data_IF_883291385724
#
_entry.id   IF_883291385724
#
_cell.length_a   1.000
_cell.length_b   1.000
_cell.length_c   1.000
_cell.angle_alpha   90.00
_cell.angle_beta   90.00
_cell.angle_gamma   90.00
#
_symmetry.space_group_name_H-M   'P 1'
#
loop_
_entity.id
_entity.type
_entity.pdbx_description
1 polymer ?
#
# COMPACT_ATOMS: atom_id res chain seq x y z
N UNK A 1 8.03 -8.90 27.51
CA UNK A 1 8.45 -7.46 27.79
C UNK A 1 8.24 -7.36 29.14
N UNK A 2 9.25 -6.67 29.69
CA UNK A 2 9.04 -6.22 31.44
C UNK A 2 8.69 -4.60 31.20
N UNK A 3 8.57 -4.49 32.02
CA UNK A 3 7.99 -2.80 32.12
C UNK A 3 9.40 -2.20 31.92
N UNK A 4 10.50 -2.74 32.11
CA UNK A 4 11.77 -1.47 32.35
C UNK A 4 12.17 -1.64 30.58
N UNK A 5 11.60 -2.63 29.73
CA UNK A 5 12.01 -2.63 28.18
C UNK A 5 11.23 -2.08 27.56
N UNK A 6 10.10 -1.73 27.94
CA UNK A 6 8.87 -0.92 27.45
C UNK A 6 8.88 0.21 27.47
N UNK A 7 9.83 1.26 28.95
CA UNK A 7 10.29 1.57 28.52
C UNK A 7 11.12 2.61 27.93
N UNK A 8 12.35 1.84 28.44
CA UNK A 8 13.32 1.87 27.79
C UNK A 8 13.00 2.21 25.80
N UNK A 9 11.81 1.09 25.51
CA UNK A 9 11.78 1.09 23.99
C UNK A 9 10.82 2.53 24.01
N UNK A 10 10.06 3.11 24.98
CA UNK A 10 9.19 4.26 24.44
C UNK A 10 10.32 5.64 24.30
N UNK A 11 11.55 5.32 25.76
CA UNK A 11 12.62 6.73 25.34
C UNK A 11 13.61 7.04 24.10
N UNK A 12 13.30 5.36 23.77
CA UNK A 12 14.29 5.00 22.27
C UNK A 12 13.75 5.70 21.22
N UNK A 13 12.14 5.21 21.54
CA UNK A 13 11.33 6.00 19.75
C UNK A 13 11.12 7.44 19.97
N UNK A 14 11.42 8.17 21.53
CA UNK A 14 11.20 9.70 21.52
C UNK A 14 11.84 10.32 21.20
N UNK A 15 13.31 9.71 21.28
CA UNK A 15 14.27 10.49 20.56
C UNK A 15 14.35 10.37 19.32
N UNK A 16 13.77 9.81 18.44
CA UNK A 16 13.76 9.18 17.24
C UNK A 16 12.71 10.50 16.36
N UNK A 17 12.13 11.10 17.26
CA UNK A 17 10.85 12.20 17.23
C UNK A 17 11.61 13.09 17.34
N UNK A 18 12.18 13.58 15.86
CA UNK A 18 12.44 15.09 15.82
C UNK A 18 12.27 15.82 14.75
N UNK A 19 12.63 16.92 14.35
CA UNK A 19 12.54 17.90 13.40
C UNK A 19 12.62 17.28 12.19
N UNK A 20 13.76 16.39 11.76
CA UNK A 20 14.51 15.93 10.69
C UNK A 20 13.70 14.66 10.57
N UNK A 21 12.49 14.11 10.90
CA UNK A 21 12.06 12.81 10.92
C UNK A 21 11.86 12.44 9.54
N UNK A 22 11.72 11.43 8.97
CA UNK A 22 11.14 11.07 7.47
C UNK A 22 10.37 9.67 7.89
N UNK A 23 9.09 9.22 7.63
CA UNK A 23 8.55 7.75 8.02
C UNK A 23 8.53 7.21 6.43
N UNK A 24 9.13 5.87 6.50
CA UNK A 24 8.95 5.40 5.71
C UNK A 24 8.06 4.64 5.55
N UNK A 25 7.01 3.90 4.91
CA UNK A 25 5.72 3.59 5.04
C UNK A 25 5.68 2.29 3.87
N UNK A 26 5.61 1.31 4.04
CA UNK A 26 5.58 0.00 3.05
C UNK A 26 3.62 -0.55 3.05
N UNK A 27 3.25 -1.90 2.64
CA UNK A 27 2.16 -2.54 2.66
C UNK A 27 1.75 -3.09 3.84
N UNK A 28 3.11 -3.02 4.83
CA UNK A 28 2.41 -3.44 6.30
C UNK A 28 1.01 -2.57 6.82
N UNK A 29 0.98 -1.17 6.48
CA UNK A 29 0.53 0.23 6.96
C UNK A 29 -1.12 -0.31 6.36
N UNK A 30 -0.71 -0.55 5.04
CA UNK A 30 -2.28 -0.81 4.50
C UNK A 30 -3.07 -2.61 4.98
N UNK A 31 -1.94 -3.42 4.94
CA UNK A 31 -2.14 -4.49 5.31
C UNK A 31 -2.80 -4.76 6.52
N UNK A 32 -2.66 -4.05 7.81
CA UNK A 32 -2.88 -3.23 8.84
C UNK A 32 -4.66 -3.08 9.31
N UNK A 33 -4.71 -2.56 8.00
CA UNK A 33 -6.13 -1.88 7.44
C UNK A 33 -6.97 -2.93 7.29
N UNK A 34 -6.03 -4.35 6.48
CA UNK A 34 -7.21 -4.92 5.92
C UNK A 34 -6.75 -4.74 4.48
N UNK A 35 -5.94 -4.24 3.91
CA UNK A 35 -5.68 -3.86 1.96
C UNK A 35 -5.51 -5.65 1.69
N UNK A 36 -5.28 -6.13 0.53
CA UNK A 36 -4.39 -7.45 0.52
C UNK A 36 -3.35 -7.03 0.27
N UNK A 37 -2.34 -7.80 0.73
CA UNK A 37 -0.80 -7.91 0.35
C UNK A 37 -0.32 -8.63 -1.27
N UNK A 38 0.95 -8.67 -1.42
CA UNK A 38 1.33 -9.38 -2.65
C UNK A 38 0.80 -10.71 -3.08
N UNK A 39 0.49 -11.48 -2.05
CA UNK A 39 0.15 -12.65 -2.33
C UNK A 39 -1.47 -12.74 -2.56
N UNK A 40 -2.49 -12.28 -2.05
CA UNK A 40 -3.24 -12.25 -2.35
C UNK A 40 -3.67 -11.26 -3.82
N UNK A 41 -3.17 -10.17 -4.08
CA UNK A 41 -3.06 -9.77 -5.21
C UNK A 41 -2.63 -11.29 -6.14
N UNK A 42 -1.48 -11.66 -6.06
CA UNK A 42 -1.26 -12.74 -6.98
C UNK A 42 -2.23 -13.95 -7.34
N UNK A 43 -2.69 -14.42 -6.16
CA UNK A 43 -3.67 -15.17 -6.70
C UNK A 43 -4.77 -14.54 -6.79
N UNK A 44 -5.46 -13.41 -6.96
CA UNK A 44 -6.52 -12.66 -7.93
C UNK A 44 -6.18 -12.53 -9.20
N UNK A 45 -5.36 -12.04 -9.56
CA UNK A 45 -3.97 -12.17 -11.13
C UNK A 45 -4.46 -13.76 -11.96
N UNK A 46 -4.50 -14.63 -10.93
CA UNK A 46 -4.21 -16.16 -11.30
C UNK A 46 -5.87 -16.50 -11.68
N UNK A 47 -6.67 -15.78 -10.91
CA UNK A 47 -8.13 -16.06 -11.15
C UNK A 47 -8.95 -15.47 -12.38
N UNK A 48 -8.36 -14.03 -12.11
CA UNK A 48 -9.15 -13.15 -13.67
C UNK A 48 -8.75 -12.96 -14.58
N UNK A 49 -7.29 -13.21 -14.64
CA UNK A 49 -6.45 -12.87 -16.26
C UNK A 49 -6.44 -13.71 -17.41
N UNK A 50 -7.14 -15.26 -17.06
CA UNK A 50 -7.17 -15.94 -18.23
C UNK A 50 -8.62 -15.42 -19.02
N UNK A 51 -9.63 -14.86 -17.95
CA UNK A 51 -10.75 -14.64 -19.02
C UNK A 51 -10.83 -13.06 -19.58
N UNK A 52 -9.79 -12.14 -19.33
CA UNK A 52 -9.22 -11.01 -19.91
C UNK A 52 -7.99 -11.06 -21.27
N UNK A 53 -7.36 -11.99 -21.43
CA UNK A 53 -6.71 -12.04 -22.60
C UNK A 53 -7.17 -13.15 -23.47
N UNK A 54 -6.34 -13.02 -24.68
CA UNK A 54 -6.72 -14.22 -25.89
C UNK A 54 -5.76 -15.34 -25.61
N UNK A 55 -6.38 -16.66 -26.53
CA UNK A 55 -6.16 -17.77 -25.58
C UNK A 55 -4.79 -17.84 -26.26
N UNK A 56 -4.07 -17.03 -27.46
CA UNK A 56 -2.74 -17.15 -27.87
C UNK A 56 -1.94 -16.33 -26.72
N UNK A 57 -2.11 -15.78 -26.01
CA UNK A 57 -1.47 -15.53 -24.58
C UNK A 57 -1.69 -16.08 -23.37
N UNK A 58 -2.77 -16.97 -23.66
CA UNK A 58 -2.68 -18.35 -22.13
C UNK A 58 -1.52 -18.59 -21.77
N UNK A 59 -0.55 -19.06 -22.89
CA UNK A 59 0.27 -20.06 -22.32
C UNK A 59 1.55 -19.22 -21.47
N UNK A 60 1.56 -18.16 -22.45
CA UNK A 60 3.01 -16.78 -21.67
C UNK A 60 2.25 -16.90 -20.51
N UNK A 61 0.76 -16.28 -20.40
CA UNK A 61 0.42 -16.32 -18.62
C UNK A 61 1.03 -17.28 -17.63
N UNK A 62 0.52 -18.45 -18.09
CA UNK A 62 0.44 -19.67 -17.74
C UNK A 62 2.09 -19.75 -16.68
N UNK A 63 2.98 -19.49 -17.89
CA UNK A 63 4.40 -19.73 -17.37
C UNK A 63 4.88 -18.66 -16.09
N UNK A 64 4.29 -17.35 -16.25
CA UNK A 64 4.33 -15.90 -15.19
C UNK A 64 3.55 -16.68 -14.05
N UNK A 65 1.82 -17.56 -14.00
CA UNK A 65 1.22 -17.67 -12.88
C UNK A 65 1.78 -18.80 -12.35
N UNK A 66 2.92 -19.86 -12.88
CA UNK A 66 3.17 -20.79 -12.48
C UNK A 66 4.51 -20.12 -10.93
N UNK A 67 5.15 -19.28 -11.49
CA UNK A 67 6.35 -18.86 -10.75
C UNK A 67 5.95 -17.79 -9.32
N UNK A 68 4.61 -17.50 -9.83
CA UNK A 68 3.98 -16.22 -8.88
C UNK A 68 4.20 -16.79 -7.22
N UNK A 69 3.99 -17.90 -7.62
CA UNK A 69 4.22 -18.48 -5.62
C UNK A 69 5.56 -18.65 -4.97
N UNK A 70 6.60 -18.91 -5.39
CA UNK A 70 7.97 -19.31 -5.80
C UNK A 70 8.64 -17.58 -6.34
N UNK A 71 8.53 -16.92 -6.25
CA UNK A 71 9.27 -15.48 -6.73
C UNK A 71 8.44 -14.14 -6.70
N UNK A 72 7.14 -14.38 -6.79
CA UNK A 72 6.49 -13.40 -6.58
C UNK A 72 6.07 -12.64 -7.91
N UNK A 73 5.21 -11.53 -7.77
CA UNK A 73 4.82 -10.92 -8.88
C UNK A 73 6.10 -10.69 -10.12
N UNK A 74 7.27 -9.60 -9.36
CA UNK A 74 7.72 -9.08 -9.99
C UNK A 74 9.09 -10.01 -10.33
N UNK A 75 9.45 -11.03 -9.32
CA UNK A 75 10.16 -12.37 -9.74
C UNK A 75 9.66 -13.33 -11.14
N UNK A 76 8.44 -12.78 -11.24
CA UNK A 76 7.60 -14.06 -12.45
C UNK A 76 7.86 -13.09 -13.67
N UNK A 77 7.57 -12.04 -13.55
CA UNK A 77 7.64 -10.93 -14.93
C UNK A 77 8.79 -10.72 -15.32
N UNK A 78 10.17 -10.98 -14.39
CA UNK A 78 11.56 -10.95 -14.70
C UNK A 78 11.62 -12.13 -15.51
N UNK A 79 11.41 -13.43 -14.92
CA UNK A 79 11.72 -14.75 -15.66
C UNK A 79 11.13 -14.46 -17.17
N UNK A 80 9.93 -14.35 -16.91
CA UNK A 80 8.72 -13.92 -17.94
C UNK A 80 8.12 -13.32 -18.35
N UNK A 81 8.84 -12.27 -19.15
CA UNK A 81 7.98 -10.99 -19.57
C UNK A 81 6.71 -10.87 -20.22
N UNK A 82 6.09 -10.27 -19.91
CA UNK A 82 4.78 -9.70 -20.26
C UNK A 82 4.85 -9.04 -21.28
N UNK A 83 3.70 -9.57 -22.47
CA UNK A 83 3.13 -8.79 -23.49
C UNK A 83 1.95 -7.84 -23.30
N UNK A 84 2.06 -6.69 -24.10
CA UNK A 84 1.40 -5.33 -23.87
C UNK A 84 -0.35 -5.80 -23.38
N UNK A 85 -0.74 -6.96 -23.68
CA UNK A 85 -1.56 -7.73 -23.55
C UNK A 85 -2.13 -8.07 -21.96
N UNK A 86 -1.16 -8.81 -21.68
CA UNK A 86 -1.01 -9.37 -20.10
C UNK A 86 -0.67 -8.32 -19.29
N UNK A 87 0.38 -7.42 -19.50
CA UNK A 87 0.40 -6.05 -18.88
C UNK A 87 -0.61 -5.41 -18.73
N UNK A 88 -1.16 -5.10 -19.30
CA UNK A 88 -3.19 -4.46 -19.30
C UNK A 88 -3.75 -4.81 -18.55
N UNK A 89 -3.62 -6.20 -18.67
CA UNK A 89 -4.68 -6.87 -17.89
C UNK A 89 -4.37 -7.24 -16.71
N UNK A 90 -3.39 -7.08 -16.41
CA UNK A 90 -2.19 -6.55 -14.68
C UNK A 90 -2.79 -5.75 -14.10
N UNK A 91 -2.32 -4.77 -14.64
CA UNK A 91 -2.42 -2.97 -14.58
C UNK A 91 -3.92 -2.89 -14.11
N UNK A 92 -4.72 -3.04 -14.99
CA UNK A 92 -6.56 -2.83 -14.33
C UNK A 92 -6.90 -3.54 -13.45
N UNK A 93 -6.61 -4.92 -13.41
CA UNK A 93 -6.99 -5.67 -12.76
C UNK A 93 -6.68 -5.24 -10.90
N UNK A 94 -4.97 -5.29 -11.17
CA UNK A 94 -4.47 -4.85 -9.89
C UNK A 94 -5.26 -3.42 -9.06
N UNK A 95 -5.36 -2.14 -10.11
CA UNK A 95 -6.02 -1.30 -10.05
C UNK A 95 -7.19 -0.96 -9.36
N UNK A 96 -8.18 -1.88 -9.90
CA UNK A 96 -9.90 -2.21 -9.69
C UNK A 96 -9.02 -2.66 -8.47
N UNK A 97 -8.33 -3.83 -8.12
CA UNK A 97 -8.55 -4.54 -6.99
C UNK A 97 -8.63 -3.95 -5.45
N UNK A 98 -7.34 -2.67 -5.73
CA UNK A 98 -6.99 -2.23 -4.75
C UNK A 98 -7.76 -0.74 -4.49
N UNK A 99 -8.53 -0.23 -5.60
CA UNK A 99 -9.34 0.68 -5.09
C UNK A 99 -10.58 -0.28 -4.39
N UNK A 100 -10.91 -0.98 -4.75
CA UNK A 100 -11.99 -1.22 -4.06
C UNK A 100 -11.99 -1.66 -2.32
N UNK A 101 -10.70 -2.52 -2.19
CA UNK A 101 -10.20 -3.00 -0.86
C UNK A 101 -9.90 -1.35 -0.21
N UNK A 102 -9.13 -0.25 -0.77
CA UNK A 102 -8.89 0.91 -0.25
C UNK A 102 -10.54 1.68 0.47
N UNK A 103 -11.35 1.37 -0.72
CA UNK A 103 -13.01 2.10 -0.62
C UNK A 103 -13.88 1.31 0.25
N UNK A 104 -13.48 -0.10 0.40
CA UNK A 104 -13.94 -0.58 1.98
C UNK A 104 -13.20 -0.31 3.29
N UNK A 105 -11.92 -0.32 3.34
CA UNK A 105 -11.47 0.08 4.14
C UNK A 105 -11.60 1.70 5.13
N UNK A 106 -12.10 2.54 3.81
CA UNK A 106 -12.47 3.97 4.46
C UNK A 106 -13.87 3.90 4.69
N UNK A 107 -14.65 3.12 4.49
CA UNK A 107 -16.16 3.01 4.45
C UNK A 107 -16.13 2.27 6.03
N UNK A 108 -15.74 1.65 6.21
CA UNK A 108 -15.64 0.78 7.51
C UNK A 108 -14.67 1.81 8.86
N UNK A 109 -14.20 2.63 8.07
CA UNK A 109 -13.48 3.68 9.50
C UNK A 109 -15.00 4.68 9.60
N UNK A 110 -15.43 5.57 8.22
CA UNK A 110 -16.48 6.27 8.69
C UNK A 110 -17.57 5.75 9.21
N UNK A 111 -18.30 4.38 9.11
CA UNK A 111 -19.46 3.26 9.56
C UNK A 111 -18.96 3.35 11.13
N UNK A 112 -18.08 2.80 11.24
CA UNK A 112 -17.67 2.81 12.45
C UNK A 112 -17.32 3.63 13.58
N UNK A 113 -17.29 4.97 12.81
CA UNK A 113 -16.63 6.20 13.98
C UNK A 113 -14.91 5.95 14.24
N UNK A 114 -14.00 5.15 13.41
CA UNK A 114 -12.58 4.80 14.08
C UNK A 114 -12.05 4.73 13.38
N UNK A 115 -10.39 5.58 13.35
CA UNK A 115 -9.77 6.08 12.75
C UNK A 115 -8.61 4.92 12.56
N UNK A 116 -8.00 5.34 11.22
CA UNK A 116 -7.05 4.57 11.02
C UNK A 116 -5.95 4.36 11.20
N UNK A 117 -5.10 3.70 11.58
CA UNK A 117 -3.88 3.19 12.43
C UNK A 117 -2.51 4.34 12.75
N UNK A 118 -2.49 4.76 11.33
CA UNK A 118 -1.66 5.96 10.98
C UNK A 118 -2.15 6.82 11.84
N UNK A 119 -3.25 7.79 11.95
CA UNK A 119 -4.18 8.87 12.41
C UNK A 119 -3.46 9.05 14.05
N UNK A 120 -3.43 7.86 14.62
CA UNK A 120 -2.89 7.54 15.85
C UNK A 120 -1.61 8.10 16.01
N UNK A 121 -0.80 8.35 14.82
CA UNK A 121 1.13 8.75 14.71
C UNK A 121 1.02 9.90 14.49
N UNK A 122 -0.05 10.59 14.08
CA UNK A 122 -0.16 12.53 13.31
C UNK A 122 0.26 13.07 14.92
N UNK A 123 -0.97 13.17 16.06
CA UNK A 123 -0.29 13.97 17.08
C UNK A 123 0.97 13.81 18.01
N UNK A 124 1.61 12.45 17.09
CA UNK A 124 3.05 12.58 18.23
C UNK A 124 4.08 13.16 17.17
N UNK A 125 3.30 13.10 15.89
CA UNK A 125 4.75 13.65 14.15
C UNK A 125 4.73 15.09 14.88
N UNK A 126 3.42 15.88 14.96
CA UNK A 126 2.83 17.45 14.69
C UNK A 126 3.68 18.16 16.49
N UNK A 127 3.84 17.19 17.22
CA UNK A 127 4.79 17.68 18.66
C UNK A 127 6.06 17.66 18.40
N UNK A 128 6.42 16.99 17.26
CA UNK A 128 7.86 16.86 17.42
C UNK A 128 8.12 17.72 15.97
N UNK A 129 7.16 17.86 14.82
CA UNK A 129 7.64 17.94 13.58
C UNK A 129 6.52 19.61 13.51
N UNK A 130 6.62 20.36 13.93
CA UNK A 130 5.36 21.64 14.36
C UNK A 130 5.37 22.02 12.46
N UNK A 131 5.83 21.83 11.56
CA UNK A 131 5.55 22.49 10.61
C UNK A 131 5.18 21.58 9.54
N UNK A 132 6.01 20.35 9.23
CA UNK A 132 5.98 19.50 8.24
C UNK A 132 6.59 17.86 8.29
N UNK A 133 5.55 17.06 8.43
CA UNK A 133 5.93 15.60 8.47
C UNK A 133 6.40 15.18 6.57
N UNK A 134 7.23 14.44 6.63
CA UNK A 134 7.83 13.83 5.68
C UNK A 134 6.92 12.20 5.88
N UNK A 135 6.71 11.76 4.69
CA UNK A 135 6.06 10.54 4.62
C UNK A 135 6.91 9.86 3.25
N UNK A 136 7.41 8.93 3.61
CA UNK A 136 7.81 8.08 1.95
C UNK A 136 6.66 6.75 1.90
N UNK A 137 6.09 6.48 1.22
CA UNK A 137 5.51 5.47 0.73
C UNK A 137 5.84 4.87 -0.38
N UNK A 138 6.23 3.50 -0.94
CA UNK A 138 5.50 3.12 -1.89
C UNK A 138 4.82 1.70 -2.14
N UNK A 139 3.05 2.72 -1.26
CA UNK A 139 2.16 2.03 -1.00
C UNK A 139 1.11 2.63 -2.13
N UNK A 140 0.44 1.88 -2.91
CA UNK A 140 -0.67 2.16 -4.04
C UNK A 140 -1.58 2.34 -3.70
N UNK A 141 -2.22 2.80 -2.53
CA UNK A 141 -3.03 2.84 -1.96
C UNK A 141 -2.95 4.57 -1.09
N UNK A 142 -3.93 5.16 -0.76
CA UNK A 142 -4.00 6.59 -0.29
C UNK A 142 -4.79 6.55 0.99
N UNK A 143 -4.38 5.60 1.88
CA UNK A 143 -4.66 5.93 3.28
C UNK A 143 -4.03 6.39 4.37
N UNK A 144 -2.80 6.96 3.93
CA UNK A 144 -1.94 7.55 4.43
C UNK A 144 -2.74 9.45 4.17
N UNK A 145 -3.51 9.59 3.12
CA UNK A 145 -3.45 11.12 2.96
C UNK A 145 -4.71 11.12 3.04
N UNK A 146 -5.88 10.05 3.47
CA UNK A 146 -6.92 9.98 4.01
C UNK A 146 -6.96 10.00 5.83
N UNK A 147 -5.74 9.18 5.88
CA UNK A 147 -5.42 9.50 7.47
C UNK A 147 -5.02 10.96 7.71
N UNK A 148 -4.26 11.46 7.04
CA UNK A 148 -4.01 12.86 7.64
C UNK A 148 -5.22 14.00 7.25
N UNK A 149 -6.13 14.04 5.99
CA UNK A 149 -7.15 14.57 5.99
C UNK A 149 -7.94 14.77 7.15
N UNK A 150 -8.40 13.45 7.34
CA UNK A 150 -9.22 13.26 8.64
C UNK A 150 -8.89 13.94 10.11
N UNK A 151 -7.55 14.01 10.28
CA UNK A 151 -6.78 14.86 11.56
C UNK A 151 -6.94 16.56 11.01
N UNK A 152 -7.52 16.73 9.92
CA UNK A 152 -7.36 18.13 9.39
C UNK A 152 -6.06 18.21 8.71
N UNK A 153 -4.80 17.89 8.45
CA UNK A 153 -3.82 17.90 7.85
C UNK A 153 -3.79 18.62 6.68
N UNK A 154 -2.82 19.66 6.21
CA UNK A 154 -2.87 18.99 4.25
C UNK A 154 -1.84 18.72 3.58
N UNK A 155 -2.17 17.71 2.60
CA UNK A 155 -1.39 16.70 2.23
C UNK A 155 -0.70 17.44 1.15
N UNK A 156 0.52 17.19 0.66
CA UNK A 156 1.23 17.83 -0.42
C UNK A 156 1.39 16.15 -0.93
N UNK A 157 1.42 15.39 -1.84
CA UNK A 157 1.39 14.46 -2.11
C UNK A 157 2.83 14.57 -3.02
N UNK A 158 3.21 15.63 -3.35
CA UNK A 158 4.81 15.76 -4.26
C UNK A 158 4.58 14.77 -5.80
N UNK A 159 3.34 14.63 -5.93
CA UNK A 159 3.03 13.73 -7.08
C UNK A 159 2.87 14.63 -8.77
N UNK A 160 3.70 15.09 -8.95
CA UNK A 160 3.16 16.02 -10.12
C UNK A 160 3.36 14.67 -11.51
N UNK A 161 1.89 14.49 -11.61
CA UNK A 161 1.64 13.69 -12.81
C UNK A 161 0.45 14.20 -13.90
N UNK A 162 0.81 14.04 -14.55
CA UNK A 162 -0.18 14.21 -15.72
C UNK A 162 -1.34 13.21 -15.47
N UNK A 163 -2.89 13.78 -15.01
CA UNK A 163 -3.72 12.38 -15.30
C UNK A 163 -3.71 12.39 -17.26
N UNK A 164 -3.70 11.10 -16.86
CA UNK A 164 -4.30 10.66 -18.50
C UNK A 164 -5.55 10.16 -17.91
N UNK A 165 -6.23 11.25 -18.73
CA UNK A 165 -7.85 11.11 -18.78
C UNK A 165 -7.92 10.28 -20.02
#
# INVERSE_FOLDING_TARGET
>A
MNNTELDDLKRWLQAIFTDTLVIIVGSGLSCAEGLPGMWHLGEKLKQEIPSKISDENLKTWNEIAACLESDGLEGALLKHPANDAIESAIIKITAEYFLNEEQKAINRCISENKKLKFSYLLPHISACTPKTARVITTNYDRLIEFAAECEDWGVDSMMVGRYWG
#
